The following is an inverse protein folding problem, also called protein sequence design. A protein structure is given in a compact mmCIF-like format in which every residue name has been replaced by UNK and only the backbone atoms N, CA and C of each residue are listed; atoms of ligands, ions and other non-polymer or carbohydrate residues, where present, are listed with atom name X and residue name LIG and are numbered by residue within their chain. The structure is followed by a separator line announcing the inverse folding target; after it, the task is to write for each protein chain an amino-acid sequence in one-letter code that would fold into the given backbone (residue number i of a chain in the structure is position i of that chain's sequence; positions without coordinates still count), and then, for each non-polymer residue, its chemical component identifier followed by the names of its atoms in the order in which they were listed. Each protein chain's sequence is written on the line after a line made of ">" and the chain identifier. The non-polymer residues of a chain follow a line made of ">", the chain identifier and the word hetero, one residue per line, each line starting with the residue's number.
data_IF_626716523040
#
_entry.id   IF_626716523040
#
_cell.length_a   1.000
_cell.length_b   1.000
_cell.length_c   1.000
_cell.angle_alpha   90.00
_cell.angle_beta   90.00
_cell.angle_gamma   90.00
#
_symmetry.space_group_name_H-M   'P 1'
#
loop_
_entity.id
_entity.type
_entity.pdbx_description
1 polymer ?
#
# COMPACT_ATOMS: atom_id res chain seq x y z
N UNK A 1 -17.38 -7.22 9.27
CA UNK A 1 -17.52 -6.72 10.41
C UNK A 1 -16.00 -5.73 9.96
N UNK A 2 -15.74 -4.57 10.65
CA UNK A 2 -14.60 -3.97 10.63
C UNK A 2 -13.39 -4.54 11.29
N UNK A 3 -12.98 -5.24 12.21
CA UNK A 3 -12.21 -6.24 12.84
C UNK A 3 -11.51 -7.54 12.04
N UNK A 4 -12.58 -8.43 11.05
CA UNK A 4 -11.99 -9.06 10.02
C UNK A 4 -11.06 -8.75 8.66
N UNK A 5 -11.51 -6.84 8.57
CA UNK A 5 -10.41 -6.44 7.69
C UNK A 5 -9.35 -6.31 8.37
N UNK A 6 -8.91 -5.86 9.97
CA UNK A 6 -7.37 -5.73 10.13
C UNK A 6 -7.09 -7.22 10.54
N UNK A 7 -7.71 -7.82 10.88
CA UNK A 7 -7.43 -9.49 11.27
C UNK A 7 -6.46 -9.94 9.84
N UNK A 8 -7.23 -9.87 8.57
CA UNK A 8 -6.17 -10.37 7.32
C UNK A 8 -5.92 -8.89 6.42
N UNK A 9 -5.25 -8.31 7.15
CA UNK A 9 -4.53 -6.93 6.18
C UNK A 9 -2.73 -7.36 6.43
N UNK A 10 -2.60 -7.21 5.18
CA UNK A 10 -0.94 -7.37 4.65
C UNK A 10 -0.77 -5.96 4.39
N UNK A 11 0.51 -5.66 4.94
CA UNK A 11 0.97 -4.56 4.22
C UNK A 11 2.40 -4.38 4.64
N UNK A 12 2.95 -4.82 3.10
CA UNK A 12 4.04 -4.84 2.49
C UNK A 12 5.06 -4.08 1.57
N UNK A 13 6.20 -4.46 1.03
CA UNK A 13 6.65 -3.44 0.19
C UNK A 13 7.00 -4.82 -0.69
N UNK A 14 5.94 -4.15 -1.79
CA UNK A 14 6.16 -4.65 -3.16
C UNK A 14 6.70 -5.58 -3.40
N UNK A 15 6.89 -7.19 -4.53
CA UNK A 15 8.26 -7.76 -5.25
C UNK A 15 8.10 -7.69 -5.99
N UNK A 16 9.37 -7.80 -6.82
CA UNK A 16 9.50 -7.38 -8.54
C UNK A 16 8.41 -8.28 -9.19
N UNK A 17 7.73 -9.64 -8.77
CA UNK A 17 6.72 -10.72 -9.36
C UNK A 17 5.64 -10.04 -8.97
N UNK A 18 4.98 -8.93 -8.58
CA UNK A 18 3.78 -8.33 -8.36
C UNK A 18 3.21 -7.34 -9.29
N UNK A 19 3.92 -7.27 -10.60
CA UNK A 19 3.70 -5.92 -11.77
C UNK A 19 2.53 -6.55 -12.01
N UNK A 20 1.44 -7.81 -12.47
CA UNK A 20 0.70 -7.72 -12.92
C UNK A 20 -0.46 -7.63 -12.16
N UNK A 21 -0.56 -8.05 -10.38
CA UNK A 21 -1.59 -8.07 -9.11
C UNK A 21 -2.05 -6.47 -9.64
N UNK A 22 -0.73 -5.59 -9.43
CA UNK A 22 -0.61 -4.09 -9.19
C UNK A 22 -1.79 -3.50 -10.04
N UNK A 23 -1.37 -3.84 -12.00
CA UNK A 23 -1.20 -3.73 -13.31
C UNK A 23 -3.54 -3.74 -12.78
N UNK A 24 -3.26 -4.83 -12.26
CA UNK A 24 -4.47 -5.15 -12.32
C UNK A 24 -5.66 -4.48 -11.44
N UNK A 25 -4.73 -3.81 -10.30
CA UNK A 25 -5.79 -3.09 -9.45
C UNK A 25 -6.02 -1.59 -9.80
N UNK A 26 -4.58 -1.13 -10.45
CA UNK A 26 -4.96 0.13 -11.09
C UNK A 26 -6.09 0.31 -12.46
N UNK A 27 -6.12 -0.94 -12.95
CA UNK A 27 -7.27 -1.01 -14.23
C UNK A 27 -8.79 -0.94 -13.43
N UNK A 28 -9.06 -1.79 -12.20
CA UNK A 28 -10.15 -1.40 -11.96
C UNK A 28 -10.57 -0.18 -10.86
N UNK A 29 -9.21 0.32 -10.52
CA UNK A 29 -9.19 1.98 -9.90
C UNK A 29 -9.64 3.02 -11.33
N UNK A 30 -9.50 2.56 -12.49
CA UNK A 30 -9.25 3.67 -13.29
C UNK A 30 -8.24 4.77 -13.61
N UNK A 31 -7.38 4.11 -12.55
CA UNK A 31 -5.81 5.18 -13.02
C UNK A 31 -4.91 4.17 -13.35
N UNK A 32 -3.91 5.66 -13.43
CA UNK A 32 -2.46 5.00 -14.42
C UNK A 32 -1.55 3.86 -13.05
N UNK A 33 -0.85 3.54 -13.87
CA UNK A 33 -0.13 2.41 -13.18
C UNK A 33 0.73 3.26 -12.04
N UNK A 34 1.11 3.15 -10.71
CA UNK A 34 2.15 3.42 -10.27
C UNK A 34 3.73 3.53 -10.24
N UNK A 35 4.27 4.34 -9.98
CA UNK A 35 5.82 4.03 -10.88
C UNK A 35 6.50 4.19 -9.20
N UNK A 36 7.74 3.25 -9.46
CA UNK A 36 9.04 3.40 -8.28
C UNK A 36 9.11 2.23 -7.26
N UNK A 37 9.34 2.25 -6.28
CA UNK A 37 9.23 1.73 -5.07
C UNK A 37 7.61 1.32 -4.17
N UNK A 38 7.07 0.34 -4.53
CA UNK A 38 5.26 0.73 -3.72
C UNK A 38 5.28 -0.36 -3.01
N UNK A 39 4.60 0.21 -1.57
CA UNK A 39 3.65 -0.32 -0.57
C UNK A 39 2.40 -0.43 -1.01
N UNK A 40 1.98 -1.80 -0.85
CA UNK A 40 1.07 -2.31 -0.86
C UNK A 40 0.42 -2.87 0.72
N UNK A 41 -1.00 -2.90 0.15
CA UNK A 41 -1.96 -3.50 0.69
C UNK A 41 -2.87 -4.31 0.32
N UNK A 42 -3.02 -5.61 1.44
CA UNK A 42 -4.12 -6.64 0.75
C UNK A 42 -4.64 -7.13 1.85
N UNK A 43 -5.92 -7.41 1.36
CA UNK A 43 -6.80 -8.51 2.65
C UNK A 43 -7.00 -10.14 1.90
N UNK A 44 -6.97 -10.75 2.26
CA UNK A 44 -7.06 -11.93 2.16
C UNK A 44 -6.34 -11.99 0.69
N UNK A 45 -5.16 -11.88 0.89
CA UNK A 45 -3.89 -11.95 -0.37
C UNK A 45 -4.78 -11.36 -1.77
N UNK A 46 -5.44 -10.41 -1.86
CA UNK A 46 -6.45 -9.07 -2.61
C UNK A 46 -5.61 -8.14 -2.69
N UNK A 47 -4.99 -7.73 -3.34
CA UNK A 47 -4.33 -6.11 -3.33
C UNK A 47 -5.97 -5.36 -3.49
N UNK A 48 -5.46 -4.20 -2.44
CA UNK A 48 -6.83 -3.42 -2.57
C UNK A 48 -6.27 -2.05 -2.26
N UNK A 49 -4.93 -1.59 -2.41
CA UNK A 49 -4.18 -0.32 -2.23
C UNK A 49 -2.58 -0.51 -2.65
N UNK A 50 -1.86 0.43 -3.36
CA UNK A 50 -0.53 0.77 -3.76
C UNK A 50 -0.80 2.01 -3.36
N UNK A 51 0.84 2.67 -2.89
CA UNK A 51 1.53 3.85 -2.79
C UNK A 51 2.73 4.00 -3.00
N UNK A 52 3.06 4.72 -3.98
CA UNK A 52 4.27 4.99 -3.80
C UNK A 52 5.27 5.22 -2.98
N UNK A 53 5.75 4.80 -2.97
CA UNK A 53 6.61 5.37 -1.87
C UNK A 53 7.85 6.71 -1.91
N UNK A 54 8.34 6.96 -3.27
CA UNK A 54 8.69 8.08 -4.10
C UNK A 54 7.98 8.88 -3.89
N UNK A 55 6.94 8.98 -5.18
CA UNK A 55 6.04 10.46 -5.15
C UNK A 55 4.42 10.17 -4.21
N UNK A 56 4.50 9.51 -3.06
CA UNK A 56 2.85 9.33 -2.90
C UNK A 56 1.36 9.38 -3.42
N UNK A 57 1.62 8.47 -5.04
CA UNK A 57 1.09 8.81 -5.72
C UNK A 57 0.04 7.24 -4.93
N UNK A 58 -1.55 7.28 -5.02
CA UNK A 58 -2.08 6.07 -4.77
C UNK A 58 -3.12 6.03 -5.64
N UNK A 59 -2.99 4.59 -5.41
CA UNK A 59 -4.06 3.60 -6.19
C UNK A 59 -4.62 3.00 -5.20
N UNK A 60 -5.80 2.91 -5.23
CA UNK A 60 -6.67 2.18 -4.52
C UNK A 60 -8.00 1.14 -4.97
N UNK A 61 -8.50 0.00 -4.87
CA UNK A 61 -9.88 -0.50 -5.32
C UNK A 61 -10.89 0.55 -4.77
N UNK A 62 -11.75 0.78 -5.62
CA UNK A 62 -13.01 1.66 -5.26
C UNK A 62 -14.27 1.20 -4.84
N UNK A 63 -13.81 1.05 -3.44
CA UNK A 63 -14.94 0.40 -2.51
C UNK A 63 -13.97 0.88 -1.29
N UNK A 64 -14.77 0.85 0.17
CA UNK A 64 -14.76 1.55 1.67
C UNK A 64 -13.54 1.02 1.77
N UNK A 65 -13.80 -0.43 1.86
CA UNK A 65 -12.56 -1.58 1.88
C UNK A 65 -11.00 -1.02 1.44
N UNK A 66 -11.19 -0.52 0.04
CA UNK A 66 -10.27 0.40 -0.60
C UNK A 66 -9.37 1.04 0.13
N UNK A 67 -10.25 2.20 0.43
CA UNK A 67 -10.02 3.09 1.14
C UNK A 67 -9.25 3.24 2.25
N UNK A 68 -9.93 2.50 3.06
CA UNK A 68 -9.34 1.85 4.07
C UNK A 68 -8.04 1.73 4.23
N UNK A 69 -7.49 0.54 3.59
CA UNK A 69 -6.14 -0.22 3.07
C UNK A 69 -5.21 1.04 3.09
N UNK A 70 -5.61 2.11 2.23
CA UNK A 70 -5.09 3.01 1.09
C UNK A 70 -4.77 3.98 2.33
N UNK A 71 -5.62 4.31 2.96
CA UNK A 71 -5.47 5.13 4.40
C UNK A 71 -4.45 4.29 5.23
N UNK A 72 -4.41 3.18 5.63
CA UNK A 72 -2.73 1.99 6.43
C UNK A 72 -1.56 2.19 6.17
N UNK A 73 -2.19 1.91 4.54
CA UNK A 73 -0.62 2.04 3.43
C UNK A 73 0.13 3.35 3.85
N UNK A 74 -0.73 4.39 3.17
CA UNK A 74 -0.57 6.28 3.43
C UNK A 74 -0.04 6.12 4.49
N UNK A 75 -0.10 5.95 6.09
CA UNK A 75 0.04 6.21 7.07
C UNK A 75 1.43 5.08 7.39
N UNK A 76 1.92 3.86 7.40
CA UNK A 76 2.80 3.35 6.88
C UNK A 76 4.45 3.51 5.92
N UNK A 77 4.16 4.20 5.01
CA UNK A 77 4.73 5.41 4.34
C UNK A 77 5.57 6.23 5.26
N UNK A 78 4.08 6.83 5.29
CA UNK A 78 4.54 8.72 6.23
C UNK A 78 5.55 7.90 7.54
N UNK A 79 5.08 7.05 8.07
CA UNK A 79 5.98 6.58 9.00
C UNK A 79 7.27 6.14 8.72
N UNK A 80 7.85 5.46 8.07
CA UNK A 80 9.02 4.83 7.25
C UNK A 80 9.76 6.19 7.01
N UNK A 81 9.08 7.09 6.01
CA UNK A 81 10.07 8.24 5.85
C UNK A 81 10.00 9.35 7.12
N UNK A 82 9.60 9.01 7.88
CA UNK A 82 9.98 9.90 9.81
C UNK A 82 10.71 9.44 10.54
N UNK A 83 10.88 8.15 10.47
CA UNK A 83 12.16 6.86 11.46
C UNK A 83 13.03 7.97 11.57
N UNK A 84 13.12 8.36 12.92
CA UNK A 84 14.53 9.16 13.06
C UNK A 84 15.80 8.09 12.90
N UNK A 85 16.40 8.56 11.73
CA UNK A 85 18.06 7.87 11.55
C UNK A 85 17.98 7.81 13.09
N UNK A 86 18.28 6.80 13.33
CA UNK A 86 18.79 6.27 14.98
C UNK A 86 20.66 6.21 14.85
N UNK A 87 20.79 7.58 15.10
CA UNK A 87 21.88 8.35 15.59
C UNK A 87 22.40 6.92 16.41
N UNK A 88 23.43 6.24 16.40
CA UNK A 88 24.63 5.42 17.20
C UNK A 88 24.94 6.50 18.23
N UNK A 89 25.06 6.88 19.65
CA UNK A 89 26.05 7.05 20.66
C UNK A 89 26.89 5.88 20.27
N UNK A 90 28.41 6.61 20.64
CA UNK A 90 29.51 6.28 20.31
C UNK A 90 30.02 4.91 21.40
#
# INVERSE_FOLDING_TARGET
>A
MPDEVIDNLDVRIAGQDEHEPIAALAARAGSPNPSGALMVGAINGRLLAAVSMSTGEVVNEPTSSGEAVAAVVRYRVARLGRRPATSTPR
#
